data_IF_850560861976
#
_entry.id   IF_850560861976
#
_cell.length_a   1.000
_cell.length_b   1.000
_cell.length_c   1.000
_cell.angle_alpha   90.00
_cell.angle_beta   90.00
_cell.angle_gamma   90.00
#
_symmetry.space_group_name_H-M   'P 1'
#
loop_
_entity.id
_entity.type
_entity.pdbx_description
1 polymer ?
#
# COMPACT_ATOMS: atom_id res chain seq x y z
N UNK A 1 -13.28 0.07 -9.98
CA UNK A 1 -14.82 0.25 -9.84
C UNK A 1 -14.40 1.12 -11.68
N UNK A 2 -15.32 0.57 -12.26
CA UNK A 2 -15.65 1.29 -13.31
C UNK A 2 -16.56 2.22 -13.08
N UNK A 3 -16.38 3.02 -13.30
CA UNK A 3 -17.59 4.76 -13.11
C UNK A 3 -18.59 4.82 -14.15
N UNK A 4 -18.25 4.54 -15.39
CA UNK A 4 -19.56 4.20 -16.71
C UNK A 4 -19.93 3.06 -17.00
N UNK A 5 -21.17 2.58 -17.38
CA UNK A 5 -21.68 1.86 -18.39
C UNK A 5 -21.49 2.22 -19.77
N UNK A 6 -20.69 1.38 -20.59
CA UNK A 6 -20.69 1.99 -22.09
C UNK A 6 -19.68 3.12 -22.11
N UNK A 7 -19.62 3.80 -23.19
CA UNK A 7 -19.00 5.25 -23.86
C UNK A 7 -18.81 6.67 -22.94
N UNK A 8 -18.04 7.08 -22.74
CA UNK A 8 -17.95 8.47 -22.02
C UNK A 8 -18.05 9.65 -23.38
N UNK A 9 -19.04 10.04 -23.28
CA UNK A 9 -18.85 11.41 -24.30
C UNK A 9 -18.49 12.74 -23.97
N UNK A 10 -18.35 12.96 -22.87
CA UNK A 10 -18.06 14.40 -21.99
C UNK A 10 -17.23 14.51 -20.64
N UNK A 11 -16.38 15.28 -21.00
CA UNK A 11 -15.39 15.58 -19.66
C UNK A 11 -15.13 16.84 -19.96
N UNK A 12 -15.36 17.39 -18.27
CA UNK A 12 -14.95 18.95 -17.83
C UNK A 12 -14.13 18.98 -16.51
N UNK A 13 -13.29 19.76 -16.76
CA UNK A 13 -11.81 20.26 -16.05
C UNK A 13 -12.52 21.22 -14.53
N UNK A 14 -12.62 21.38 -13.57
CA UNK A 14 -12.68 22.35 -12.71
C UNK A 14 -12.02 23.07 -12.90
N UNK A 15 -12.15 24.68 -12.83
CA UNK A 15 -11.10 25.56 -13.09
C UNK A 15 -10.40 25.77 -11.48
N UNK A 16 -10.50 25.37 -10.24
CA UNK A 16 -9.93 25.20 -9.04
C UNK A 16 -9.29 23.69 -8.80
N UNK A 17 -8.44 23.37 -9.58
CA UNK A 17 -7.92 21.76 -9.96
C UNK A 17 -8.57 20.64 -8.52
N UNK A 18 -10.18 21.10 -8.44
CA UNK A 18 -10.49 20.14 -7.76
C UNK A 18 -10.99 18.79 -8.37
N UNK A 19 -10.24 18.57 -9.45
CA UNK A 19 -11.11 17.35 -10.24
C UNK A 19 -11.63 17.21 -11.75
N UNK A 20 -11.94 16.75 -12.17
CA UNK A 20 -13.06 16.85 -13.41
C UNK A 20 -14.56 15.73 -13.16
N UNK A 21 -15.11 16.30 -14.17
CA UNK A 21 -16.44 15.49 -14.90
C UNK A 21 -16.30 14.69 -15.53
N UNK A 22 -17.11 13.71 -15.98
CA UNK A 22 -17.33 12.70 -16.73
C UNK A 22 -18.66 12.28 -17.28
N UNK A 23 -19.20 12.38 -18.52
CA UNK A 23 -20.48 12.12 -18.94
C UNK A 23 -20.64 10.98 -20.00
N UNK A 24 -21.33 9.94 -19.22
CA UNK A 24 -21.80 8.84 -20.04
C UNK A 24 -22.87 8.01 -20.52
N UNK A 25 -23.03 7.25 -21.83
CA UNK A 25 -24.13 6.75 -22.41
C UNK A 25 -24.91 5.98 -21.47
N UNK A 26 -24.62 5.61 -20.49
CA UNK A 26 -25.35 5.72 -19.39
C UNK A 26 -25.89 6.09 -18.26
N UNK A 27 -26.62 7.84 -19.57
CA UNK A 27 -27.17 9.09 -18.40
C UNK A 27 -26.56 9.27 -17.70
N UNK A 28 -25.32 8.59 -17.07
CA UNK A 28 -24.53 9.35 -15.59
C UNK A 28 -23.77 10.14 -15.83
N UNK A 29 -23.67 11.05 -14.48
CA UNK A 29 -22.41 11.84 -14.45
C UNK A 29 -21.72 11.62 -13.27
N UNK A 30 -20.21 11.56 -13.63
CA UNK A 30 -19.36 11.35 -12.64
C UNK A 30 -18.39 12.23 -11.94
N UNK A 31 -18.11 12.44 -10.80
CA UNK A 31 -16.91 13.68 -10.47
C UNK A 31 -15.87 12.60 -10.14
N UNK A 32 -14.66 13.10 -10.56
CA UNK A 32 -13.41 12.33 -10.30
C UNK A 32 -12.79 13.18 -9.21
N UNK A 33 -12.61 13.50 -8.38
CA UNK A 33 -11.82 14.36 -7.13
C UNK A 33 -9.93 14.24 -7.90
N UNK A 34 -9.65 15.53 -7.80
CA UNK A 34 -8.38 15.03 -7.46
C UNK A 34 -7.71 14.89 -6.13
N UNK A 35 -6.77 13.60 -5.91
CA UNK A 35 -6.26 12.77 -4.75
C UNK A 35 -4.92 12.82 -4.82
N UNK A 36 -4.14 13.23 -6.12
CA UNK A 36 -2.84 12.86 -6.67
C UNK A 36 -1.93 13.07 -5.23
N UNK A 37 -1.90 14.62 -4.46
CA UNK A 37 -1.08 14.73 -3.04
C UNK A 37 -1.23 14.04 -2.24
N UNK A 38 -2.68 13.85 -2.08
CA UNK A 38 -3.17 13.07 -0.62
C UNK A 38 -2.50 11.23 -1.13
N UNK A 39 -2.76 11.18 -2.17
CA UNK A 39 -2.43 9.56 -2.32
C UNK A 39 -0.55 9.68 -2.46
N UNK A 40 0.56 10.53 -3.21
CA UNK A 40 1.64 10.63 -2.69
C UNK A 40 2.13 11.11 -1.61
N UNK A 41 1.40 11.34 -0.69
CA UNK A 41 1.64 11.57 0.87
C UNK A 41 1.62 10.16 1.86
N UNK A 42 0.64 9.24 1.51
CA UNK A 42 0.02 8.42 1.80
C UNK A 42 1.14 7.09 1.31
N UNK A 43 1.30 7.66 -0.15
CA UNK A 43 2.39 6.29 -0.52
C UNK A 43 3.87 6.54 0.18
N UNK A 44 4.39 7.51 0.27
CA UNK A 44 5.44 7.83 1.05
C UNK A 44 5.41 7.52 2.53
N UNK A 45 4.39 8.07 2.99
CA UNK A 45 4.42 7.16 4.69
C UNK A 45 4.40 5.96 5.01
N UNK A 46 3.59 5.15 3.98
CA UNK A 46 3.57 3.67 3.56
C UNK A 46 5.24 2.99 3.23
N UNK A 47 5.54 3.71 2.33
CA UNK A 47 7.34 3.42 1.64
C UNK A 47 8.08 3.55 3.02
N UNK A 48 8.39 5.05 3.47
CA UNK A 48 8.84 5.08 4.98
C UNK A 48 8.44 4.27 5.97
N UNK A 49 7.65 3.27 5.94
CA UNK A 49 6.85 2.66 7.24
C UNK A 49 7.72 1.03 7.17
N UNK A 50 7.24 0.56 5.92
CA UNK A 50 7.99 -0.40 5.21
C UNK A 50 9.50 -0.76 5.00
N UNK A 51 10.42 0.65 4.90
CA UNK A 51 11.69 0.98 5.25
C UNK A 51 12.12 0.79 6.53
N UNK A 52 11.55 1.12 7.04
CA UNK A 52 11.54 1.38 8.59
C UNK A 52 11.31 -0.36 9.55
N UNK A 53 10.17 -0.72 8.80
CA UNK A 53 9.91 -1.77 9.69
C UNK A 53 11.03 -3.26 8.62
N UNK A 54 11.26 -2.99 7.74
CA UNK A 54 12.05 -4.26 7.00
C UNK A 54 13.31 -3.83 7.71
N UNK A 55 14.08 -2.53 8.41
CA UNK A 55 15.64 -2.63 8.90
C UNK A 55 15.51 -2.94 10.37
N UNK A 56 14.41 -2.54 10.69
CA UNK A 56 14.37 -3.53 11.62
C UNK A 56 13.98 -4.80 11.99
N UNK A 57 13.59 -5.50 11.54
CA UNK A 57 13.75 -7.35 11.17
C UNK A 57 14.96 -7.87 11.18
N UNK A 58 15.87 -6.82 9.71
CA UNK A 58 17.14 -7.46 9.75
C UNK A 58 17.86 -7.12 10.66
N UNK A 59 18.16 -5.62 11.90
CA UNK A 59 18.54 -5.49 13.02
C UNK A 59 18.26 -6.72 13.74
N UNK A 60 17.23 -7.10 14.12
CA UNK A 60 16.23 -8.12 14.99
C UNK A 60 17.11 -9.42 14.82
N UNK A 61 17.27 -9.95 13.37
CA UNK A 61 17.69 -10.89 13.30
C UNK A 61 19.52 -11.22 13.24
N UNK A 62 20.21 -10.16 12.63
CA UNK A 62 21.91 -9.84 12.91
C UNK A 62 21.77 -9.85 14.64
N UNK A 63 20.81 -9.34 15.47
CA UNK A 63 20.94 -9.54 16.86
C UNK A 63 20.42 -10.39 17.45
N UNK A 64 20.44 -11.64 16.75
CA UNK A 64 19.87 -13.33 17.01
C UNK A 64 18.47 -13.19 17.81
N UNK A 65 17.79 -11.86 17.88
CA UNK A 65 16.19 -11.58 18.62
C UNK A 65 15.24 -12.86 17.76
N UNK A 66 15.76 -13.60 17.84
CA UNK A 66 14.66 -14.56 16.90
C UNK A 66 13.09 -14.50 17.42
N UNK A 67 12.66 -14.74 18.55
CA UNK A 67 11.74 -14.19 19.37
C UNK A 67 10.63 -12.87 18.58
N UNK A 68 11.75 -12.11 18.98
CA UNK A 68 11.23 -10.84 18.28
C UNK A 68 10.76 -10.23 16.46
N UNK A 69 11.76 -10.98 16.34
CA UNK A 69 12.21 -10.96 14.83
C UNK A 69 10.85 -12.23 14.09
N UNK A 70 10.45 -13.45 14.45
CA UNK A 70 9.47 -14.03 14.62
C UNK A 70 8.20 -13.52 14.80
N UNK A 71 7.92 -12.32 16.04
CA UNK A 71 6.43 -11.41 15.94
C UNK A 71 6.36 -10.52 15.44
N UNK A 72 7.19 -10.00 14.76
CA UNK A 72 7.72 -8.51 13.87
C UNK A 72 6.91 -9.16 12.34
N UNK A 73 7.81 -10.42 11.90
CA UNK A 73 7.61 -10.60 10.48
C UNK A 73 5.91 -11.42 10.50
N UNK A 74 5.29 -12.49 11.60
CA UNK A 74 3.78 -12.71 11.64
C UNK A 74 3.05 -10.79 11.63
N UNK A 75 3.54 -10.03 12.13
CA UNK A 75 2.69 -8.71 11.94
C UNK A 75 2.76 -8.42 10.53
N UNK A 76 4.20 -8.26 10.09
CA UNK A 76 4.07 -7.87 8.76
C UNK A 76 3.41 -8.85 7.52
N UNK A 77 2.46 -9.84 8.13
CA UNK A 77 2.29 -10.83 7.34
C UNK A 77 2.98 -11.04 6.34
N UNK A 78 4.55 -11.73 6.78
CA UNK A 78 5.51 -12.61 5.91
C UNK A 78 5.64 -13.76 6.41
N UNK A 79 4.83 -14.82 5.85
CA UNK A 79 4.80 -16.23 6.25
C UNK A 79 6.13 -17.42 5.25
N UNK A 80 6.61 -16.50 4.81
CA UNK A 80 8.03 -17.03 4.12
C UNK A 80 9.02 -16.69 5.59
N UNK A 81 9.50 -15.30 5.42
CA UNK A 81 10.12 -14.77 6.30
C UNK A 81 10.37 -15.48 7.34
N UNK A 82 8.79 -15.83 7.85
CA UNK A 82 8.36 -16.29 9.24
C UNK A 82 9.14 -17.43 9.20
N UNK A 83 8.52 -18.39 8.50
CA UNK A 83 9.17 -19.48 8.26
C UNK A 83 10.64 -19.99 8.07
N UNK A 84 11.72 -18.88 7.75
CA UNK A 84 13.27 -19.05 7.56
C UNK A 84 13.33 -19.01 8.64
N UNK A 85 12.62 -17.92 9.41
CA UNK A 85 13.26 -17.37 10.83
C UNK A 85 12.99 -18.73 12.12
N UNK A 86 11.37 -19.22 12.18
CA UNK A 86 11.54 -20.09 12.52
C UNK A 86 13.05 -21.52 12.14
N UNK A 87 13.33 -21.72 11.15
CA UNK A 87 13.81 -22.76 10.65
C UNK A 87 15.48 -22.43 11.68
N UNK A 88 15.93 -21.08 11.18
CA UNK A 88 17.09 -20.52 11.85
C UNK A 88 17.08 -20.70 13.32
N UNK A 89 15.95 -20.46 14.30
CA UNK A 89 15.44 -20.77 14.99
C UNK A 89 16.24 -22.04 15.48
N UNK A 90 15.33 -23.16 15.21
CA UNK A 90 15.28 -24.49 15.20
C UNK A 90 16.93 -25.76 14.80
N UNK A 91 17.25 -25.18 14.24
CA UNK A 91 18.71 -25.18 13.21
C UNK A 91 20.09 -24.87 14.62
N UNK A 92 19.74 -23.59 15.62
CA UNK A 92 20.93 -23.26 16.43
C UNK A 92 20.16 -23.48 17.79
N UNK A 93 19.77 -24.22 18.53
CA UNK A 93 19.31 -24.35 19.69
C UNK A 93 20.54 -23.29 20.87
#
# INVERSE_FOLDING_TARGET
MEAHQGRVWAIAVCSDDAGFYTGGEDATICFFKDTTDINAEENAANVEEFVKTHQELENLLRGKQYVRALRLAVKLDKPQQTFEILQEFLLFP
#
